data_IF_377955561137
#
_entry.id   IF_377955561137
#
_cell.length_a   1.000
_cell.length_b   1.000
_cell.length_c   1.000
_cell.angle_alpha   90.00
_cell.angle_beta   90.00
_cell.angle_gamma   90.00
#
_symmetry.space_group_name_H-M   'P 1'
#
loop_
_entity.id
_entity.type
_entity.pdbx_description
1 polymer ?
#
# COMPACT_ATOMS: atom_id res chain seq x y z
N UNK A 1 53.67 17.38 -40.00
CA UNK A 1 54.32 17.08 -38.67
C UNK A 1 53.90 17.93 -37.47
N UNK A 2 52.42 17.28 -36.64
CA UNK A 2 52.52 16.34 -35.49
C UNK A 2 51.64 17.38 -34.73
N UNK A 3 51.07 17.36 -33.73
CA UNK A 3 50.12 16.54 -33.94
C UNK A 3 49.95 15.88 -32.67
N UNK A 4 49.01 17.40 -31.73
CA UNK A 4 48.46 17.77 -30.13
C UNK A 4 47.26 16.52 -30.09
N UNK A 5 47.30 15.50 -29.46
CA UNK A 5 46.20 14.58 -29.54
C UNK A 5 45.40 15.48 -28.10
N UNK A 6 44.69 16.29 -28.28
CA UNK A 6 43.37 16.31 -26.78
C UNK A 6 42.58 15.81 -26.89
N UNK A 7 42.61 15.00 -25.76
CA UNK A 7 41.85 13.24 -25.10
C UNK A 7 40.63 14.91 -24.78
N UNK A 8 39.67 14.72 -25.62
CA UNK A 8 38.49 15.75 -24.80
C UNK A 8 37.37 14.40 -24.74
N UNK A 9 37.56 14.38 -23.23
CA UNK A 9 36.48 13.66 -22.42
C UNK A 9 34.85 14.42 -22.59
N UNK A 10 33.72 13.62 -23.31
CA UNK A 10 32.76 13.97 -23.15
C UNK A 10 31.93 13.84 -22.09
N UNK A 11 31.60 15.14 -21.15
CA UNK A 11 30.92 15.73 -20.27
C UNK A 11 29.35 15.01 -20.71
N UNK A 12 29.20 13.52 -19.92
CA UNK A 12 27.71 13.13 -19.75
C UNK A 12 26.77 14.00 -19.26
N UNK A 13 26.27 14.60 -19.56
CA UNK A 13 25.38 15.78 -18.93
C UNK A 13 23.98 14.14 -18.36
N UNK A 14 23.87 13.78 -17.20
CA UNK A 14 23.20 12.96 -16.23
C UNK A 14 21.79 13.87 -16.82
N UNK A 15 21.07 13.66 -17.29
CA UNK A 15 19.40 13.72 -17.73
C UNK A 15 18.17 13.65 -16.61
N UNK A 16 18.54 14.56 -15.82
CA UNK A 16 17.59 14.00 -14.39
C UNK A 16 16.15 13.76 -15.19
N UNK A 17 15.54 12.72 -14.59
CA UNK A 17 14.01 12.50 -15.52
C UNK A 17 13.00 13.70 -15.50
N UNK A 18 12.56 14.41 -16.03
CA UNK A 18 11.50 15.58 -15.92
C UNK A 18 10.24 15.00 -15.56
N UNK A 19 9.65 15.14 -13.95
CA UNK A 19 8.83 14.40 -13.47
C UNK A 19 7.67 15.85 -13.61
N UNK A 20 6.30 15.76 -14.07
CA UNK A 20 5.44 17.01 -14.62
C UNK A 20 5.10 17.28 -13.12
N UNK A 21 4.95 18.79 -12.78
CA UNK A 21 4.51 19.31 -11.81
C UNK A 21 2.95 19.08 -11.08
N UNK A 22 2.47 18.37 -12.42
CA UNK A 22 0.87 17.89 -12.02
C UNK A 22 0.90 16.32 -11.29
N UNK A 23 2.10 15.53 -11.54
CA UNK A 23 2.12 14.48 -10.51
C UNK A 23 2.68 14.71 -9.27
N UNK A 24 3.76 15.80 -9.43
CA UNK A 24 4.09 16.21 -7.72
C UNK A 24 3.27 16.59 -6.91
N UNK A 25 2.35 17.58 -7.53
CA UNK A 25 0.85 18.02 -6.74
C UNK A 25 -0.25 16.96 -5.97
N UNK A 26 -0.26 16.24 -7.04
CA UNK A 26 -1.36 15.08 -6.91
C UNK A 26 -0.64 14.17 -5.43
N UNK A 27 0.74 13.60 -5.50
CA UNK A 27 1.54 13.45 -4.13
C UNK A 27 1.44 13.79 -3.41
N UNK A 28 2.05 15.11 -3.40
CA UNK A 28 2.01 16.27 -2.16
C UNK A 28 0.80 16.76 -1.07
N UNK A 29 -0.69 16.99 -2.42
CA UNK A 29 -1.72 17.10 -1.65
C UNK A 29 -2.44 15.92 -1.11
N UNK A 30 -2.28 14.66 -0.98
CA UNK A 30 -2.48 13.24 -0.16
C UNK A 30 -1.72 12.98 1.05
N UNK A 31 -0.87 13.48 1.34
CA UNK A 31 -0.41 13.56 2.77
C UNK A 31 -0.64 14.84 4.09
N UNK A 32 -1.13 15.77 3.41
CA UNK A 32 -1.67 16.51 4.42
C UNK A 32 -3.00 16.39 5.10
N UNK A 33 -2.54 15.74 6.47
CA UNK A 33 -4.01 15.87 7.64
C UNK A 33 -5.01 15.03 6.82
N UNK A 34 -5.87 14.07 5.50
CA UNK A 34 -6.77 13.33 5.96
C UNK A 34 -6.44 12.05 6.31
N UNK A 35 -7.61 11.82 7.53
CA UNK A 35 -7.98 10.71 8.48
C UNK A 35 -8.29 9.79 7.07
N UNK A 36 -7.13 8.81 7.07
CA UNK A 36 -7.63 6.92 6.06
C UNK A 36 -8.59 6.58 6.97
N UNK A 37 -9.68 6.19 6.35
CA UNK A 37 -10.83 5.42 6.82
C UNK A 37 -11.26 3.51 5.79
N UNK A 38 -9.88 3.50 5.17
CA UNK A 38 -9.92 1.84 4.30
C UNK A 38 -8.09 2.01 4.30
N UNK A 39 -8.07 0.94 4.00
CA UNK A 39 -6.82 -0.12 3.59
C UNK A 39 -7.25 -0.81 2.25
N UNK A 40 -5.76 -0.60 1.40
CA UNK A 40 -5.28 -0.91 0.37
C UNK A 40 -3.81 -1.51 0.53
N UNK A 41 -3.89 -2.59 0.05
CA UNK A 41 -2.32 -3.05 0.62
C UNK A 41 -1.87 -3.50 -1.12
N UNK A 42 -0.84 -3.27 -1.63
CA UNK A 42 -0.28 -3.65 -3.18
C UNK A 42 0.57 -5.16 -2.60
N UNK A 43 0.12 -6.37 -3.22
CA UNK A 43 0.94 -7.57 -3.02
C UNK A 43 1.17 -7.84 -4.31
N UNK A 44 1.35 -7.19 -5.68
CA UNK A 44 1.14 -7.95 -6.90
C UNK A 44 3.17 -7.82 -7.26
N UNK A 45 3.82 -7.41 -6.17
CA UNK A 45 5.01 -8.24 -6.30
C UNK A 45 5.60 -9.42 -6.15
N UNK A 46 4.50 -9.95 -5.08
CA UNK A 46 4.60 -10.99 -4.57
C UNK A 46 4.23 -12.19 -4.96
N UNK A 47 4.76 -12.87 -5.49
CA UNK A 47 3.91 -14.27 -7.03
C UNK A 47 3.54 -15.13 -5.83
N UNK A 48 4.61 -15.55 -4.65
CA UNK A 48 3.75 -16.76 -3.58
C UNK A 48 2.84 -16.18 -2.89
N UNK A 49 2.24 -15.03 -2.72
CA UNK A 49 1.22 -14.65 -2.08
C UNK A 49 -0.67 -15.43 -2.76
N UNK A 50 -1.51 -16.06 -1.76
CA UNK A 50 -2.16 -16.45 -1.76
C UNK A 50 -3.57 -16.07 -1.23
N UNK A 51 -4.86 -15.41 -2.14
CA UNK A 51 -5.84 -15.15 -1.33
C UNK A 51 -6.61 -16.30 -0.35
N UNK A 52 -6.88 -15.47 0.78
CA UNK A 52 -7.64 -16.85 1.79
C UNK A 52 -8.20 -16.15 2.86
N UNK A 53 -9.00 -17.30 3.21
CA UNK A 53 -10.32 -16.68 4.13
C UNK A 53 -9.61 -16.10 5.78
N UNK A 54 -8.10 -15.92 5.73
CA UNK A 54 -7.85 -15.56 6.90
C UNK A 54 -6.59 -14.77 6.59
N UNK A 55 -6.24 -13.60 6.29
CA UNK A 55 -5.04 -12.94 5.91
C UNK A 55 -4.96 -12.12 7.02
N UNK A 56 -3.66 -11.73 7.54
CA UNK A 56 -3.18 -10.98 8.34
C UNK A 56 -1.90 -9.75 7.83
N UNK A 57 -1.84 -8.40 8.70
CA UNK A 57 -0.73 -7.83 8.10
C UNK A 57 -0.09 -7.94 9.93
N UNK A 58 1.17 -8.11 9.12
CA UNK A 58 2.80 -7.48 10.21
C UNK A 58 3.32 -7.02 9.63
N UNK A 59 4.28 -6.43 10.98
CA UNK A 59 5.55 -5.80 10.58
C UNK A 59 6.55 -6.61 10.27
N UNK A 60 8.33 -5.95 10.16
CA UNK A 60 9.12 -6.73 9.69
C UNK A 60 9.54 -7.35 11.00
N UNK A 61 8.94 -6.77 12.30
CA UNK A 61 9.16 -7.93 13.77
C UNK A 61 8.23 -8.82 14.05
N UNK A 62 7.25 -9.01 13.03
CA UNK A 62 6.43 -9.69 13.55
C UNK A 62 5.10 -9.85 14.34
N UNK A 63 4.95 -8.24 14.77
CA UNK A 63 4.02 -7.70 15.01
C UNK A 63 2.93 -7.81 14.31
N UNK A 64 1.61 -7.80 14.58
CA UNK A 64 0.21 -8.05 14.25
C UNK A 64 -0.15 -6.54 14.15
N UNK A 65 0.02 -5.83 12.73
CA UNK A 65 -0.98 -4.84 12.51
C UNK A 65 -2.27 -5.06 12.02
N UNK A 66 -2.35 -5.94 11.85
CA UNK A 66 -4.19 -6.53 11.16
C UNK A 66 -4.30 -7.81 11.36
N UNK A 67 -5.34 -8.02 11.60
CA UNK A 67 -6.06 -9.60 11.87
C UNK A 67 -7.53 -9.59 12.00
N UNK A 68 -7.95 -10.68 11.93
CA UNK A 68 -9.54 -11.40 12.10
C UNK A 68 -10.40 -11.10 13.36
N UNK A 69 -8.97 -10.41 14.41
CA UNK A 69 -9.69 -10.40 16.16
C UNK A 69 -9.83 -9.16 16.21
N UNK A 70 -9.31 -8.28 15.18
CA UNK A 70 -10.03 -6.84 15.53
C UNK A 70 -11.12 -6.69 14.74
N UNK A 71 -11.64 -7.52 14.23
CA UNK A 71 -13.10 -7.32 13.43
C UNK A 71 -14.30 -7.60 14.42
N UNK A 72 -15.29 -7.09 14.03
CA UNK A 72 -16.55 -7.40 14.96
C UNK A 72 -17.31 -8.88 14.10
N UNK A 73 -17.89 -9.88 15.32
CA UNK A 73 -18.15 -11.25 14.51
C UNK A 73 -18.92 -10.76 13.22
N UNK A 74 -20.33 -10.06 13.49
CA UNK A 74 -21.39 -9.32 12.14
C UNK A 74 -20.68 -8.81 10.94
N UNK A 75 -19.40 -8.17 11.66
CA UNK A 75 -19.27 -7.67 10.09
C UNK A 75 -17.97 -9.22 9.22
N UNK A 76 -17.60 -9.60 9.95
CA UNK A 76 -16.21 -10.87 9.44
C UNK A 76 -17.00 -12.08 8.93
N UNK A 77 -18.94 -11.91 9.43
CA UNK A 77 -19.26 -12.98 8.78
C UNK A 77 -20.23 -12.47 7.65
N UNK A 78 -20.46 -11.36 7.40
CA UNK A 78 -21.19 -10.28 6.40
C UNK A 78 -19.95 -9.61 5.27
N UNK A 79 -19.01 -9.74 5.53
CA UNK A 79 -17.76 -9.11 4.50
C UNK A 79 -16.97 -9.63 4.24
N UNK A 80 -16.99 -10.90 5.30
CA UNK A 80 -14.93 -11.43 5.34
C UNK A 80 -14.32 -10.29 6.11
N UNK A 81 -13.04 -11.03 6.84
CA UNK A 81 -11.84 -9.70 6.60
C UNK A 81 -11.35 -9.12 5.90
N UNK A 82 -11.68 -9.65 4.68
CA UNK A 82 -10.75 -8.88 3.30
C UNK A 82 -11.02 -8.99 1.96
N UNK A 83 -11.39 -8.06 1.46
CA UNK A 83 -11.73 -8.43 0.10
C UNK A 83 -10.12 -8.13 -1.06
N UNK A 84 -10.30 -8.96 -2.15
CA UNK A 84 -9.39 -8.58 -3.15
C UNK A 84 -9.97 -8.26 -4.40
N UNK A 85 -9.03 -7.38 -5.02
CA UNK A 85 -9.12 -6.68 -6.23
C UNK A 85 -8.02 -6.76 -7.57
N UNK A 86 -8.02 -6.57 -8.56
CA UNK A 86 -7.14 -7.06 -9.30
C UNK A 86 -6.23 -5.55 -10.06
N UNK A 87 -6.68 -4.54 -9.61
CA UNK A 87 -6.41 -3.14 -9.89
C UNK A 87 -7.15 -2.21 -8.84
N UNK A 88 -6.19 -1.15 -8.17
CA UNK A 88 -6.32 -0.08 -7.73
C UNK A 88 -7.96 0.39 -7.78
N UNK A 89 -8.22 0.76 -9.20
CA UNK A 89 -9.48 1.30 -9.00
C UNK A 89 -10.29 0.29 -8.59
N UNK A 90 -10.29 -0.89 -8.35
CA UNK A 90 -11.29 -1.73 -7.80
C UNK A 90 -10.97 -1.76 -6.89
N UNK A 91 -10.40 -1.67 -6.21
CA UNK A 91 -10.16 -1.77 -4.60
C UNK A 91 -10.98 -0.55 -4.48
N UNK A 92 -10.37 0.94 -4.65
CA UNK A 92 -11.15 1.72 -4.53
C UNK A 92 -12.75 1.75 -4.70
N UNK A 93 -13.60 1.11 -5.65
CA UNK A 93 -14.65 1.09 -5.75
C UNK A 93 -14.95 0.08 -5.04
N UNK A 94 -14.53 -0.99 -4.37
CA UNK A 94 -14.95 -1.87 -3.45
C UNK A 94 -15.11 -0.95 -2.12
N UNK A 95 -14.37 -0.12 -1.66
CA UNK A 95 -14.00 0.33 -0.40
C UNK A 95 -14.92 1.36 -0.63
N UNK A 96 -15.43 2.11 -1.61
CA UNK A 96 -16.88 3.33 -1.88
C UNK A 96 -17.80 2.67 -1.85
N UNK A 97 -18.28 1.54 -2.46
CA UNK A 97 -19.28 0.43 -1.79
C UNK A 97 -19.62 0.28 -0.25
N UNK A 98 -18.82 0.35 0.31
CA UNK A 98 -18.46 0.02 1.88
C UNK A 98 -19.01 1.49 2.76
N UNK A 99 -18.70 2.82 1.73
CA UNK A 99 -18.92 4.05 2.59
C UNK A 99 -17.38 4.65 2.70
N UNK A 100 -16.32 4.05 2.19
CA UNK A 100 -14.89 4.36 2.61
C UNK A 100 -14.77 5.66 1.63
N UNK A 101 -14.22 7.06 1.68
CA UNK A 101 -13.83 7.34 0.78
C UNK A 101 -12.08 8.18 0.81
N UNK A 102 -11.36 7.52 2.08
CA UNK A 102 -9.77 7.74 1.82
C UNK A 102 -9.22 6.88 2.38
N UNK A 103 -9.03 6.02 1.66
CA UNK A 103 -8.68 4.74 1.41
C UNK A 103 -6.52 5.02 1.73
N UNK A 104 -5.55 4.42 2.90
CA UNK A 104 -4.52 4.33 2.83
C UNK A 104 -4.10 3.55 2.22
N UNK A 105 -3.33 4.07 0.60
CA UNK A 105 -2.36 2.64 -0.05
C UNK A 105 -0.91 2.18 0.71
N UNK A 106 -0.94 1.14 0.39
CA UNK A 106 0.77 0.55 0.87
C UNK A 106 0.84 -0.56 0.14
N UNK A 107 2.21 -0.70 0.22
CA UNK A 107 2.89 -1.74 -0.84
C UNK A 107 3.48 -2.74 0.58
N UNK A 108 3.16 -3.86 0.01
CA UNK A 108 3.66 -5.06 0.74
C UNK A 108 5.59 -5.01 0.71
N UNK A 109 6.41 -5.71 1.87
CA UNK A 109 7.63 -5.57 1.89
C UNK A 109 8.02 -6.92 1.67
N UNK A 110 6.89 -7.90 2.35
CA UNK A 110 7.56 -9.51 1.99
C UNK A 110 6.37 -10.52 2.48
N UNK A 111 6.40 -11.39 2.33
CA UNK A 111 5.09 -12.41 2.35
C UNK A 111 5.38 -13.42 3.22
N UNK A 112 4.79 -13.39 4.33
CA UNK A 112 4.98 -14.70 5.46
C UNK A 112 3.85 -15.71 5.49
N UNK A 113 4.38 -17.09 5.37
CA UNK A 113 3.35 -18.34 5.40
C UNK A 113 2.26 -18.17 3.89
N UNK A 114 2.43 -17.49 3.12
CA UNK A 114 1.70 -17.55 1.70
C UNK A 114 0.71 -16.31 1.68
N UNK A 115 -0.34 -16.57 2.87
CA UNK A 115 -1.43 -15.81 3.42
C UNK A 115 -1.46 -14.26 4.27
N UNK A 116 0.42 -14.21 5.09
CA UNK A 116 0.68 -13.05 5.17
C UNK A 116 1.19 -12.45 4.93
N UNK A 117 1.04 -11.08 5.04
CA UNK A 117 1.96 -10.19 4.51
C UNK A 117 2.53 -9.19 5.65
N UNK A 118 3.66 -8.63 4.95
CA UNK A 118 4.31 -7.96 6.09
C UNK A 118 4.59 -6.90 5.24
N UNK A 119 4.71 -5.76 6.32
CA UNK A 119 4.60 -3.93 6.09
C UNK A 119 5.75 -3.29 6.06
N UNK A 120 6.08 -2.22 5.85
CA UNK A 120 7.57 -1.57 6.28
C UNK A 120 6.91 -0.68 7.95
N UNK A 121 7.86 -1.10 8.65
CA UNK A 121 7.52 -0.16 9.88
C UNK A 121 6.92 1.64 9.67
N UNK A 122 7.21 2.16 8.73
CA UNK A 122 6.93 3.25 8.50
C UNK A 122 5.37 3.45 8.08
N UNK A 123 4.72 2.23 6.93
CA UNK A 123 3.38 1.91 7.02
C UNK A 123 2.68 1.62 8.07
N UNK A 124 3.47 0.73 8.93
CA UNK A 124 2.35 -0.01 9.43
C UNK A 124 2.00 1.35 10.70
N UNK A 125 3.06 2.15 11.09
CA UNK A 125 3.31 3.26 12.09
C UNK A 125 1.71 4.24 11.27
N UNK A 126 2.13 4.08 9.97
CA UNK A 126 0.82 5.28 9.46
C UNK A 126 -0.84 4.85 9.47
N UNK A 127 -0.67 3.34 9.51
CA UNK A 127 -2.01 2.13 9.43
C UNK A 127 -2.50 2.64 11.06
N UNK A 128 -1.89 2.39 12.30
CA UNK A 128 -1.55 2.75 13.58
C UNK A 128 -2.64 3.94 13.93
N UNK A 129 -1.52 4.72 13.28
CA UNK A 129 -1.91 6.02 13.18
C UNK A 129 -3.46 6.50 13.07
N UNK A 130 -3.77 6.08 12.08
CA UNK A 130 -4.79 6.03 10.66
C UNK A 130 -6.26 5.41 11.94
N UNK A 131 -5.96 4.20 12.14
CA UNK A 131 -6.78 3.41 12.52
C UNK A 131 -7.47 3.73 14.23
N UNK A 132 -6.59 4.24 14.80
CA UNK A 132 -6.73 5.49 16.19
C UNK A 132 -7.61 6.58 15.73
N UNK A 133 -7.82 7.12 14.93
CA UNK A 133 -8.81 8.43 14.24
C UNK A 133 -10.03 7.93 13.42
N UNK A 134 -9.75 6.59 12.84
CA UNK A 134 -11.39 6.44 11.96
C UNK A 134 -11.52 5.22 12.03
N UNK A 135 -10.94 4.19 13.48
CA UNK A 135 -11.50 2.90 13.45
C UNK A 135 -11.42 1.87 12.37
N UNK A 136 -10.60 2.26 11.20
CA UNK A 136 -11.22 1.56 9.66
C UNK A 136 -10.55 0.21 10.11
N UNK A 137 -9.62 -0.79 11.04
CA UNK A 137 -9.13 -1.78 11.03
C UNK A 137 -10.65 -2.58 11.29
N UNK A 138 -11.89 -2.23 11.98
CA UNK A 138 -12.53 -2.50 12.95
C UNK A 138 -14.08 -3.02 12.00
N UNK A 139 -14.08 -2.00 10.87
CA UNK A 139 -14.73 -2.03 10.05
C UNK A 139 -14.91 -2.51 8.69
N UNK A 140 -13.96 -4.33 8.47
CA UNK A 140 -13.20 -4.77 7.71
C UNK A 140 -13.36 -4.24 6.48
N UNK A 141 -12.39 -2.92 6.51
CA UNK A 141 -12.46 -2.59 5.32
C UNK A 141 -11.08 -2.41 5.09
N UNK A 142 -10.05 -3.46 4.71
CA UNK A 142 -9.32 -4.06 3.93
C UNK A 142 -9.33 -4.48 2.32
N UNK A 143 -8.42 -3.97 1.29
CA UNK A 143 -8.33 -5.05 0.36
C UNK A 143 -7.04 -5.04 0.06
N UNK A 144 -6.41 -6.35 -0.50
CA UNK A 144 -5.60 -7.13 -1.26
C UNK A 144 -5.57 -6.25 -2.64
N UNK A 145 -4.46 -6.00 -2.83
CA UNK A 145 -4.49 -6.10 -4.98
C UNK A 145 -3.40 -6.76 -5.43
N UNK A 146 -4.60 -7.80 -6.00
CA UNK A 146 -3.60 -8.43 -6.91
C UNK A 146 -3.13 -8.50 -7.99
N UNK A 147 -2.39 -9.70 -8.92
CA UNK A 147 -2.26 -9.68 -10.65
C UNK A 147 -3.63 -9.72 -11.02
#
# INVERSE_FOLDING_TARGET
YGGVFDVVYPEIQKSKPKISSYQLNRTIRQEESSIFDGLIVDVRDHQSFQPALINRILDNYGRFVYGPSMISHQLMIDKGPVQFATSRGKAEAILAGFGIKHPLFIKASDIRSYTDVVVSDVDAEKVFVSNKKSRMLHKACVVFILR
#
